data_IF_760651234989
#
_entry.id   IF_760651234989
#
_cell.length_a   1.000
_cell.length_b   1.000
_cell.length_c   1.000
_cell.angle_alpha   90.00
_cell.angle_beta   90.00
_cell.angle_gamma   90.00
#
_symmetry.space_group_name_H-M   'P 1'
#
loop_
_entity.id
_entity.type
_entity.pdbx_description
1 polymer ?
#
# COMPACT_ATOMS: atom_id res chain seq x y z
N UNK A 1 27.88 18.88 9.38
CA UNK A 1 26.79 18.47 9.30
C UNK A 1 25.64 18.85 9.40
N UNK A 2 24.54 18.23 8.23
CA UNK A 2 23.32 19.13 8.18
C UNK A 2 22.21 19.25 9.23
N UNK A 3 21.93 19.71 9.85
CA UNK A 3 21.14 19.72 11.49
C UNK A 3 19.89 18.60 10.43
N UNK A 4 19.17 17.67 11.49
CA UNK A 4 18.43 16.90 11.00
C UNK A 4 17.76 16.69 11.89
N UNK A 5 16.19 16.02 12.06
CA UNK A 5 15.30 16.15 13.20
C UNK A 5 15.21 15.40 14.07
N UNK A 6 16.91 15.04 14.46
CA UNK A 6 17.19 14.05 15.86
C UNK A 6 18.86 14.85 15.89
N UNK A 7 19.01 15.84 15.68
CA UNK A 7 20.17 16.57 16.11
C UNK A 7 20.13 17.08 17.35
N UNK A 8 19.00 17.27 17.93
CA UNK A 8 18.69 18.15 19.04
C UNK A 8 17.05 17.37 19.60
N UNK A 9 17.36 16.37 19.41
CA UNK A 9 15.69 15.15 20.48
C UNK A 9 15.91 14.98 21.58
N UNK A 10 14.78 15.34 22.14
CA UNK A 10 14.60 14.69 23.36
C UNK A 10 13.65 13.52 23.12
N UNK A 11 13.72 12.63 24.01
CA UNK A 11 12.34 11.59 24.45
C UNK A 11 10.98 12.32 25.06
N UNK A 12 10.59 13.15 24.71
CA UNK A 12 9.27 13.16 25.76
C UNK A 12 8.48 12.24 26.24
N UNK A 13 8.84 11.76 27.71
CA UNK A 13 8.12 10.63 28.29
C UNK A 13 6.67 10.21 27.91
N UNK A 14 6.02 11.64 28.17
CA UNK A 14 4.45 11.61 27.98
C UNK A 14 4.29 11.30 26.56
N UNK A 15 4.74 11.90 25.89
CA UNK A 15 4.01 11.20 24.87
C UNK A 15 4.33 10.03 24.44
N UNK A 16 5.80 9.74 24.11
CA UNK A 16 6.10 8.56 24.20
C UNK A 16 5.30 6.89 25.00
N UNK A 17 4.85 7.63 26.46
CA UNK A 17 4.28 6.51 27.37
C UNK A 17 2.84 6.77 26.28
N UNK A 18 2.09 7.48 25.58
CA UNK A 18 0.79 7.59 25.33
C UNK A 18 1.33 6.84 23.51
N UNK A 19 2.27 6.72 23.34
CA UNK A 19 2.34 6.12 21.75
C UNK A 19 2.56 4.36 22.61
N UNK A 20 3.40 4.21 23.42
CA UNK A 20 3.21 2.74 24.37
C UNK A 20 2.07 2.22 24.35
N UNK A 21 0.60 2.90 25.03
CA UNK A 21 -0.13 2.87 25.39
C UNK A 21 -1.30 2.59 24.42
N UNK A 22 -0.91 3.06 23.22
CA UNK A 22 -1.63 3.08 21.72
C UNK A 22 -1.11 1.52 21.20
N UNK A 23 -0.10 0.94 21.34
CA UNK A 23 0.89 0.01 21.02
C UNK A 23 0.63 -1.44 21.52
N UNK A 24 -0.47 -1.84 21.87
CA UNK A 24 -1.18 -2.94 21.91
C UNK A 24 -0.29 -4.46 21.36
N UNK A 25 0.48 -4.78 23.07
CA UNK A 25 1.41 -6.26 22.86
C UNK A 25 2.34 -6.09 22.02
N UNK A 26 3.25 -4.91 22.36
CA UNK A 26 4.85 -4.48 21.40
C UNK A 26 4.21 -4.86 20.05
N UNK A 27 2.82 -4.42 19.56
CA UNK A 27 2.45 -3.87 17.99
C UNK A 27 2.97 -2.59 17.93
N UNK A 28 2.11 -1.81 16.70
CA UNK A 28 2.61 -0.41 16.11
C UNK A 28 1.79 0.21 16.77
N UNK A 29 1.97 1.36 17.47
CA UNK A 29 0.88 2.84 17.75
C UNK A 29 -0.42 2.64 16.87
N UNK A 30 -1.12 2.78 17.10
CA UNK A 30 -2.34 2.82 16.40
C UNK A 30 -3.05 3.43 16.67
N UNK A 31 -3.22 4.77 16.28
CA UNK A 31 -4.58 6.08 16.74
C UNK A 31 -5.50 6.24 15.66
N UNK A 32 -6.65 6.28 16.17
CA UNK A 32 -8.38 6.69 15.10
C UNK A 32 -7.99 8.20 14.73
N UNK A 33 -8.56 8.32 13.75
CA UNK A 33 -8.49 9.94 13.32
C UNK A 33 -8.94 11.30 14.97
N UNK A 34 -9.66 10.60 15.25
CA UNK A 34 -9.67 11.46 16.41
C UNK A 34 -8.20 11.47 17.09
N UNK A 35 -7.99 10.79 17.84
CA UNK A 35 -6.52 10.57 18.84
C UNK A 35 -5.79 11.21 18.22
N UNK A 36 -5.28 11.06 17.33
CA UNK A 36 -4.20 11.14 15.89
C UNK A 36 -4.09 13.10 16.10
N UNK A 37 -5.24 13.13 15.46
CA UNK A 37 -5.77 14.81 15.45
C UNK A 37 -5.59 15.20 16.66
N UNK A 38 -5.63 15.07 17.64
CA UNK A 38 -5.48 15.30 19.26
C UNK A 38 -4.62 15.67 20.08
N UNK A 39 -3.45 14.48 19.30
CA UNK A 39 -1.99 14.17 19.75
C UNK A 39 -1.13 15.26 19.03
N UNK A 40 -1.69 15.71 17.59
CA UNK A 40 -1.20 16.24 16.58
C UNK A 40 -0.94 18.08 16.92
N UNK A 41 -2.03 18.11 17.56
CA UNK A 41 -2.55 19.46 18.32
C UNK A 41 -1.89 20.27 19.46
N UNK A 42 -1.62 19.14 20.20
CA UNK A 42 -0.84 19.11 21.69
C UNK A 42 0.25 19.05 21.17
N UNK A 43 1.21 18.16 20.89
CA UNK A 43 2.61 18.30 20.45
C UNK A 43 2.97 18.45 19.24
N UNK A 44 2.30 19.10 18.21
CA UNK A 44 2.71 19.49 16.79
C UNK A 44 3.30 18.23 15.28
N UNK A 45 3.02 18.18 14.17
CA UNK A 45 3.64 17.18 13.71
C UNK A 45 5.04 16.74 13.42
N UNK A 46 5.99 17.87 13.48
CA UNK A 46 7.63 17.25 14.22
C UNK A 46 7.86 16.36 15.06
N UNK A 47 7.02 16.53 16.02
CA UNK A 47 7.18 16.01 17.71
C UNK A 47 6.48 14.74 17.64
N UNK A 48 5.24 14.51 17.03
CA UNK A 48 5.04 13.42 16.91
C UNK A 48 5.30 12.19 16.01
N UNK A 49 6.27 13.00 14.63
CA UNK A 49 6.76 12.07 13.41
C UNK A 49 8.38 11.85 14.41
N UNK A 50 8.77 12.53 14.89
CA UNK A 50 9.96 12.17 15.68
C UNK A 50 10.12 11.18 16.44
N UNK A 51 9.12 11.09 17.59
CA UNK A 51 8.57 10.10 18.52
C UNK A 51 8.27 8.94 17.92
N UNK A 52 7.36 8.81 16.51
CA UNK A 52 7.09 7.23 16.20
C UNK A 52 8.09 6.89 15.29
N UNK A 53 9.02 7.41 14.69
CA UNK A 53 10.38 7.66 14.46
C UNK A 53 11.22 6.62 14.97
N UNK A 54 11.56 7.19 16.53
CA UNK A 54 12.38 6.84 17.57
C UNK A 54 11.12 5.55 17.93
N UNK A 55 10.11 5.35 18.49
CA UNK A 55 9.45 3.63 18.99
C UNK A 55 9.96 3.06 17.46
N UNK A 56 9.92 3.29 16.49
CA UNK A 56 9.70 2.17 15.66
C UNK A 56 11.28 2.19 15.62
N UNK A 57 12.49 2.58 15.84
CA UNK A 57 14.00 2.36 15.65
C UNK A 57 14.31 1.80 16.88
N UNK A 58 13.63 2.16 18.58
CA UNK A 58 13.69 1.30 19.24
C UNK A 58 13.22 0.11 20.02
N UNK A 59 12.44 0.01 19.32
CA UNK A 59 10.94 -1.18 19.33
C UNK A 59 10.93 -2.48 18.59
N UNK A 60 11.75 -2.04 17.40
CA UNK A 60 11.38 -2.76 16.22
C UNK A 60 9.96 -3.71 16.41
N UNK A 61 8.87 -2.82 16.50
CA UNK A 61 7.51 -3.84 16.29
C UNK A 61 7.56 -4.33 14.69
N UNK A 62 6.99 -5.57 14.78
CA UNK A 62 6.67 -6.47 13.39
C UNK A 62 6.19 -5.82 12.47
N UNK A 63 6.92 -5.42 11.05
CA UNK A 63 6.87 -4.85 9.98
C UNK A 63 5.41 -5.11 9.64
N UNK A 64 4.21 -4.14 9.49
CA UNK A 64 3.02 -4.37 9.48
C UNK A 64 2.21 -5.18 8.08
N UNK A 65 1.77 -6.28 8.07
CA UNK A 65 1.30 -7.22 7.19
C UNK A 65 -0.36 -7.31 6.89
N UNK A 66 -1.15 -7.37 6.09
CA UNK A 66 -2.62 -7.85 6.09
C UNK A 66 -2.23 -8.93 6.48
N UNK A 67 -3.03 -9.72 7.36
CA UNK A 67 -3.39 -10.60 7.65
C UNK A 67 -4.48 -11.17 6.60
N UNK A 68 -3.88 -11.98 6.16
CA UNK A 68 -5.17 -13.08 5.29
C UNK A 68 -5.10 -14.49 6.00
N UNK A 69 -6.28 -15.00 6.41
CA UNK A 69 -6.66 -16.34 6.60
C UNK A 69 -6.21 -17.23 5.14
N UNK A 70 -5.97 -18.37 5.45
CA UNK A 70 -6.46 -19.49 4.87
C UNK A 70 -7.26 -19.59 3.75
N UNK A 71 -9.07 -19.34 5.10
CA UNK A 71 -9.97 -19.59 4.84
C UNK A 71 -10.72 -18.14 3.87
N UNK A 72 -10.28 -16.75 3.89
CA UNK A 72 -9.85 -15.71 3.32
C UNK A 72 -9.20 -16.04 1.76
N UNK A 73 -8.37 -16.57 2.14
CA UNK A 73 -7.70 -16.88 0.45
C UNK A 73 -8.12 -17.65 -0.48
N UNK A 74 -9.25 -19.04 0.41
CA UNK A 74 -10.03 -20.03 -0.52
C UNK A 74 -11.28 -19.20 -0.90
N UNK A 75 -12.07 -18.70 0.27
CA UNK A 75 -12.94 -17.53 -0.64
C UNK A 75 -12.66 -16.98 -1.96
N UNK A 76 -11.69 -16.24 -1.73
CA UNK A 76 -11.01 -15.33 -2.39
C UNK A 76 -10.78 -16.03 -3.72
N UNK A 77 -10.33 -17.01 -3.86
CA UNK A 77 -9.87 -18.07 -5.28
C UNK A 77 -11.23 -18.79 -5.47
N UNK A 78 -12.26 -18.72 -4.71
CA UNK A 78 -13.59 -19.37 -5.75
C UNK A 78 -14.17 -18.38 -5.72
N UNK A 79 -14.42 -17.20 -5.16
CA UNK A 79 -14.91 -16.01 -6.04
C UNK A 79 -14.17 -15.58 -7.24
N UNK A 80 -13.09 -15.56 -7.29
CA UNK A 80 -11.82 -15.48 -8.76
C UNK A 80 -12.49 -16.48 -9.58
N UNK A 81 -12.65 -17.27 -9.29
CA UNK A 81 -13.10 -18.60 -10.28
C UNK A 81 -14.64 -18.05 -10.62
N UNK A 82 -14.98 -17.62 -10.10
CA UNK A 82 -16.83 -17.19 -10.60
C UNK A 82 -16.88 -15.44 -11.17
N UNK A 83 -15.79 -15.31 -11.06
CA UNK A 83 -15.96 -13.84 -11.75
C UNK A 83 -16.02 -13.85 -12.66
N UNK A 84 -17.17 -13.02 -13.49
CA UNK A 84 -17.65 -12.29 -14.83
C UNK A 84 -16.16 -11.74 -15.72
N UNK A 85 -15.64 -12.26 -16.03
CA UNK A 85 -14.46 -11.35 -16.73
C UNK A 85 -15.08 -10.15 -18.33
N UNK A 86 -16.36 -10.85 -18.62
CA UNK A 86 -16.82 -9.94 -19.26
C UNK A 86 -16.63 -8.14 -18.90
N UNK A 87 -16.88 -7.87 -17.76
CA UNK A 87 -16.84 -6.78 -16.84
C UNK A 87 -15.40 -5.81 -16.92
N UNK A 88 -14.47 -6.33 -17.56
CA UNK A 88 -13.05 -6.30 -17.79
C UNK A 88 -12.70 -6.06 -18.76
N UNK A 89 -13.09 -7.14 -19.99
CA UNK A 89 -13.20 -6.92 -21.25
C UNK A 89 -13.62 -6.04 -22.40
N UNK A 90 -13.16 -5.12 -22.94
CA UNK A 90 -13.69 -4.12 -23.22
C UNK A 90 -13.30 -3.52 -24.58
N UNK A 91 -13.95 -3.52 -25.69
CA UNK A 91 -13.68 -3.58 -27.45
C UNK A 91 -12.62 -2.34 -27.26
N UNK A 92 -11.43 -1.65 -28.05
CA UNK A 92 -10.58 -0.69 -27.93
C UNK A 92 -11.22 0.39 -28.56
N UNK A 93 -12.43 0.79 -29.31
CA UNK A 93 -12.82 1.80 -29.02
C UNK A 93 -13.50 2.44 -27.82
N UNK A 94 -13.95 1.79 -27.03
CA UNK A 94 -14.34 1.54 -25.26
C UNK A 94 -13.28 2.08 -24.70
N UNK A 95 -12.04 1.84 -25.07
CA UNK A 95 -11.12 2.32 -24.39
C UNK A 95 -10.42 3.26 -24.63
N UNK A 96 -10.53 3.74 -25.82
CA UNK A 96 -10.09 4.83 -26.26
C UNK A 96 -11.20 6.04 -25.51
N UNK A 97 -12.34 5.91 -25.95
CA UNK A 97 -13.35 6.77 -25.55
C UNK A 97 -12.79 7.61 -24.03
N UNK A 98 -12.43 5.93 -23.36
CA UNK A 98 -12.75 6.59 -21.66
C UNK A 98 -11.40 6.79 -21.07
N UNK A 99 -9.92 6.26 -21.83
CA UNK A 99 -8.90 6.67 -21.54
C UNK A 99 -8.09 7.54 -22.16
N UNK A 100 -8.04 7.79 -23.55
CA UNK A 100 -7.71 8.66 -24.50
C UNK A 100 -8.09 10.31 -24.33
N UNK A 101 -9.39 10.24 -23.94
CA UNK A 101 -10.37 11.46 -23.56
C UNK A 101 -8.96 12.35 -22.94
N UNK A 102 -8.92 11.78 -22.19
CA UNK A 102 -7.86 11.66 -20.95
C UNK A 102 -6.46 12.62 -21.07
N UNK A 103 -5.85 11.57 -22.15
CA UNK A 103 -4.28 12.22 -22.53
C UNK A 103 -4.09 12.15 -23.99
N UNK A 104 -4.36 13.24 -24.62
CA UNK A 104 -4.18 13.71 -26.29
C UNK A 104 -2.76 13.33 -26.83
N UNK A 105 -2.00 13.33 -25.69
CA UNK A 105 -0.76 13.37 -26.50
C UNK A 105 0.31 12.03 -26.55
N UNK A 106 -0.80 10.85 -26.09
CA UNK A 106 0.03 9.65 -25.94
C UNK A 106 -0.37 8.79 -27.25
N UNK A 107 -0.08 8.40 -28.25
CA UNK A 107 0.26 7.39 -29.31
C UNK A 107 0.18 5.54 -28.30
N UNK A 108 -0.81 4.91 -28.20
CA UNK A 108 -0.66 3.78 -28.02
C UNK A 108 -1.04 2.36 -28.63
N UNK A 109 -0.10 1.82 -29.25
CA UNK A 109 -0.15 0.65 -29.61
C UNK A 109 -1.17 -0.68 -29.46
N UNK A 110 -2.71 -0.30 -30.15
CA UNK A 110 -3.55 -1.61 -29.02
C UNK A 110 -2.97 -3.00 -29.98
N UNK A 111 -3.66 -3.93 -28.94
CA UNK A 111 -3.38 -5.60 -29.88
C UNK A 111 -4.36 -5.66 -30.90
N UNK A 112 -3.92 -6.00 -31.69
CA UNK A 112 -4.53 -6.25 -32.89
C UNK A 112 -6.34 -7.12 -32.48
N UNK A 113 -6.54 -7.52 -32.08
CA UNK A 113 -8.06 -8.25 -31.67
C UNK A 113 -8.75 -7.12 -31.34
N UNK A 114 -8.28 -6.05 -31.37
CA UNK A 114 -9.24 -4.93 -30.87
C UNK A 114 -10.02 -4.99 -29.56
N UNK A 115 -9.51 -5.28 -28.57
CA UNK A 115 -9.37 -5.63 -27.26
C UNK A 115 -8.60 -5.34 -26.45
N UNK A 116 -9.69 -3.98 -25.35
CA UNK A 116 -8.67 -3.82 -24.31
C UNK A 116 -9.38 -5.26 -22.39
N UNK A 117 -8.10 -4.63 -21.60
CA UNK A 117 -8.41 -5.60 -20.56
C UNK A 117 -8.41 -4.09 -19.76
N UNK A 118 -9.46 -3.84 -18.96
CA UNK A 118 -9.40 -2.75 -17.74
C UNK A 118 -9.56 -3.06 -16.40
N UNK A 119 -8.78 -3.39 -15.73
CA UNK A 119 -9.11 -3.08 -14.47
C UNK A 119 -7.81 -2.84 -13.14
N UNK A 120 -8.49 -1.55 -12.48
CA UNK A 120 -7.63 -1.31 -11.64
C UNK A 120 -7.81 -1.62 -10.18
N UNK A 121 -8.43 -2.90 -9.90
CA UNK A 121 -9.30 -3.69 -8.69
C UNK A 121 -7.69 -4.48 -8.21
N UNK A 122 -7.77 -4.09 -7.22
CA UNK A 122 -6.80 -5.71 -6.40
C UNK A 122 -7.86 -6.90 -5.54
N UNK A 123 -8.64 -6.85 -5.88
CA UNK A 123 -9.83 -7.58 -5.45
C UNK A 123 -9.34 -8.83 -4.84
N UNK A 124 -8.68 -9.89 -5.94
CA UNK A 124 -8.08 -10.85 -5.86
C UNK A 124 -6.84 -11.11 -5.84
N UNK A 125 -6.26 -10.45 -4.85
CA UNK A 125 -4.61 -10.01 -4.88
C UNK A 125 -4.72 -11.13 -4.14
N UNK A 126 -5.59 -11.51 -2.83
CA UNK A 126 -5.26 -11.99 -1.62
C UNK A 126 -4.99 -13.36 -2.25
N UNK A 127 -5.54 -13.71 -2.93
CA UNK A 127 -5.11 -15.54 -3.47
C UNK A 127 -3.48 -16.00 -3.41
N UNK A 128 -2.52 -14.53 -4.05
CA UNK A 128 -0.89 -15.08 -4.09
C UNK A 128 -0.25 -13.97 -2.48
N UNK A 129 -1.28 -13.41 -2.38
CA UNK A 129 -0.96 -12.63 -1.38
C UNK A 129 -0.37 -13.09 -0.24
N UNK A 130 -1.62 -14.39 0.52
CA UNK A 130 -1.52 -15.15 1.29
C UNK A 130 0.12 -16.12 1.27
N UNK A 131 0.40 -16.22 0.21
CA UNK A 131 1.98 -16.90 -0.10
C UNK A 131 2.76 -16.34 -0.10
N UNK A 132 3.13 -15.13 -0.47
CA UNK A 132 4.13 -14.08 -1.17
C UNK A 132 4.25 -12.90 -0.79
N UNK A 133 3.09 -12.15 0.21
CA UNK A 133 3.24 -11.02 0.60
C UNK A 133 4.07 -10.40 1.10
N UNK A 134 4.90 -11.06 2.22
CA UNK A 134 6.08 -10.61 3.01
C UNK A 134 7.26 -11.07 2.42
N UNK A 135 7.24 -11.76 0.95
CA UNK A 135 8.75 -12.23 0.24
C UNK A 135 8.70 -11.04 -0.71
N UNK A 136 7.31 -10.71 -1.11
CA UNK A 136 7.54 -9.24 -1.80
C UNK A 136 7.64 -7.86 -1.10
N UNK A 137 7.92 -8.00 0.09
CA UNK A 137 7.58 -6.94 0.46
C UNK A 137 9.08 -6.70 1.18
N UNK A 138 9.80 -7.75 1.55
CA UNK A 138 10.96 -8.12 1.70
C UNK A 138 12.12 -8.13 0.20
N UNK A 139 11.70 -8.24 -0.39
CA UNK A 139 12.99 -8.11 -2.01
C UNK A 139 13.14 -6.94 -2.65
N UNK A 140 14.62 -6.42 -2.33
CA UNK A 140 14.70 -4.86 -3.00
C UNK A 140 15.44 -5.11 -4.66
N UNK A 141 15.68 -3.87 -5.12
CA UNK A 141 16.23 -4.38 -6.44
C UNK A 141 16.51 -2.69 -7.25
N UNK A 142 17.96 -3.56 -7.60
CA UNK A 142 18.77 -1.66 -8.64
C UNK A 142 19.00 -0.50 -7.11
N UNK A 143 19.46 -1.15 -6.35
CA UNK A 143 19.74 -0.23 -4.96
C UNK A 143 18.75 0.21 -4.42
N UNK A 144 17.41 0.29 -4.54
CA UNK A 144 16.59 0.73 -3.96
C UNK A 144 15.92 -0.60 -2.49
N UNK A 145 16.24 -0.16 -1.66
CA UNK A 145 15.81 -0.96 -0.73
C UNK A 145 14.33 -1.18 -0.83
N UNK A 146 14.12 -2.71 0.02
CA UNK A 146 12.52 -3.08 0.24
C UNK A 146 11.61 -2.56 1.22
N UNK A 147 10.89 -2.10 1.51
CA UNK A 147 9.85 -1.14 2.37
C UNK A 147 10.08 -1.98 3.67
N UNK A 148 9.97 -3.39 3.92
CA UNK A 148 10.15 -4.23 4.80
C UNK A 148 11.70 -4.12 5.59
N UNK A 149 13.16 -3.96 4.63
CA UNK A 149 14.16 -3.67 5.02
C UNK A 149 14.58 -2.53 5.75
N UNK A 150 13.77 -1.47 5.00
CA UNK A 150 14.05 -0.01 5.67
C UNK A 150 13.11 0.06 7.06
N UNK A 151 12.31 -0.67 7.27
CA UNK A 151 11.25 -0.68 8.71
C UNK A 151 12.24 -1.44 9.39
N UNK A 152 13.22 -2.76 9.34
CA UNK A 152 13.75 -3.44 10.35
C UNK A 152 15.04 -2.68 10.70
N UNK A 153 15.81 -2.43 9.12
CA UNK A 153 17.04 -1.78 9.93
C UNK A 153 17.62 -0.56 9.93
N UNK A 154 16.71 0.48 9.14
CA UNK A 154 17.02 2.08 9.04
C UNK A 154 17.24 2.01 10.61
N UNK A 155 17.89 3.33 10.74
CA UNK A 155 18.06 4.47 11.92
C UNK A 155 16.80 5.31 12.00
N UNK A 156 16.38 5.82 13.65
CA UNK A 156 15.07 6.77 13.50
C UNK A 156 14.82 7.65 12.48
N UNK A 157 16.18 8.39 11.76
CA UNK A 157 16.40 9.44 11.08
C UNK A 157 15.57 9.23 9.56
N UNK A 158 15.75 7.95 9.08
CA UNK A 158 15.66 7.26 7.99
C UNK A 158 14.45 6.74 7.75
N UNK A 159 13.60 6.58 9.15
CA UNK A 159 12.45 5.60 9.34
C UNK A 159 11.47 7.42 9.45
N UNK A 160 12.27 8.18 10.05
CA UNK A 160 11.35 9.38 10.05
C UNK A 160 11.17 10.03 8.58
N UNK A 161 11.93 10.38 7.74
CA UNK A 161 11.20 10.32 6.48
C UNK A 161 10.78 9.37 5.58
N UNK A 162 10.65 8.21 6.08
CA UNK A 162 9.15 7.43 5.73
C UNK A 162 8.10 8.04 6.20
N UNK A 163 7.67 8.77 7.09
CA UNK A 163 6.54 8.59 7.58
C UNK A 163 5.99 10.00 7.56
N UNK A 164 6.71 10.66 6.47
CA UNK A 164 5.94 12.00 6.13
C UNK A 164 5.15 11.65 5.20
N UNK A 165 4.29 10.53 4.60
CA UNK A 165 3.16 10.65 3.46
C UNK A 165 1.88 10.74 4.93
N UNK A 166 2.09 10.17 5.45
CA UNK A 166 0.96 9.53 6.84
C UNK A 166 0.44 11.67 7.17
N UNK A 167 1.13 12.48 7.53
CA UNK A 167 0.92 13.38 6.98
C UNK A 167 0.62 14.41 6.12
N UNK A 168 0.17 13.73 5.05
CA UNK A 168 0.02 14.08 3.48
C UNK A 168 -1.24 13.25 3.57
N UNK A 169 -1.63 12.58 4.12
CA UNK A 169 -2.96 11.96 4.01
C UNK A 169 -2.91 10.82 3.16
N UNK A 170 -1.92 9.81 2.86
CA UNK A 170 -1.67 8.61 2.23
C UNK A 170 -2.88 7.77 2.72
N UNK A 171 -3.11 7.72 3.90
CA UNK A 171 -4.66 6.88 3.99
C UNK A 171 -5.82 7.92 5.60
N UNK A 172 -6.84 7.60 5.33
CA UNK A 172 -7.35 7.74 6.65
C UNK A 172 -7.49 9.55 6.47
N UNK A 173 -6.92 10.00 5.56
CA UNK A 173 -7.89 11.83 5.03
C UNK A 173 -9.42 11.63 4.49
N UNK A 174 -9.96 12.20 5.00
CA UNK A 174 -11.38 12.33 4.41
C UNK A 174 -11.62 13.34 3.47
N UNK A 175 -12.03 14.16 2.50
CA UNK A 175 -12.48 15.12 1.96
C UNK A 175 -14.15 15.21 2.48
N UNK A 176 -14.27 16.63 3.10
CA UNK A 176 -15.69 16.65 3.33
C UNK A 176 -15.86 18.45 2.75
N UNK A 177 -17.02 18.28 2.55
CA UNK A 177 -17.35 19.61 2.27
C UNK A 177 -17.98 20.48 3.60
N UNK A 178 -17.56 21.43 4.09
CA UNK A 178 -17.64 22.49 5.27
C UNK A 178 -17.69 23.81 4.58
N UNK A 179 -18.78 24.49 4.84
CA UNK A 179 -19.85 25.50 4.73
C UNK A 179 -19.17 26.07 2.96
N UNK A 180 -19.43 24.90 2.44
CA UNK A 180 -19.00 25.20 0.68
C UNK A 180 -17.43 24.95 0.28
N UNK A 181 -16.70 25.30 1.43
CA UNK A 181 -15.33 24.57 1.17
C UNK A 181 -14.40 23.22 1.21
N UNK A 182 -13.92 22.66 0.13
CA UNK A 182 -13.11 21.44 0.53
C UNK A 182 -12.66 21.42 1.51
N UNK A 183 -12.63 20.77 3.06
CA UNK A 183 -11.54 20.40 4.12
C UNK A 183 -10.98 18.72 3.83
N UNK A 184 -9.96 18.81 4.41
CA UNK A 184 -9.29 17.64 4.67
C UNK A 184 -9.07 17.25 6.17
N UNK A 185 -10.09 16.44 6.34
CA UNK A 185 -10.20 16.18 7.91
C UNK A 185 -9.78 15.23 8.42
N UNK A 186 -8.91 14.77 9.04
CA UNK A 186 -8.08 13.93 9.81
C UNK A 186 -6.98 13.61 9.05
N UNK A 187 -7.09 12.18 10.20
CA UNK A 187 -5.62 11.80 9.49
C UNK A 187 -5.39 10.28 9.93
N UNK A 188 -5.12 9.19 10.02
CA UNK A 188 -4.89 7.95 11.32
C UNK A 188 -3.54 7.35 11.15
N UNK A 189 -3.14 7.02 12.38
CA UNK A 189 -1.97 6.17 12.23
C UNK A 189 -2.37 4.64 12.28
N UNK A 190 -2.49 4.03 11.24
CA UNK A 190 -3.01 2.77 11.02
C UNK A 190 -1.92 2.09 10.48
N UNK A 191 -2.09 0.47 10.34
CA UNK A 191 -0.87 -0.84 9.68
C UNK A 191 -0.91 -0.34 8.10
N UNK A 192 -2.56 -0.04 7.68
CA UNK A 192 -2.60 0.60 6.25
C UNK A 192 -1.54 2.26 6.05
N UNK A 193 -1.69 2.76 7.14
CA UNK A 193 -0.74 3.84 6.74
C UNK A 193 0.45 3.74 6.91
N UNK A 194 1.39 2.89 7.87
CA UNK A 194 2.24 2.86 7.84
C UNK A 194 2.95 1.92 6.53
N UNK A 195 2.27 0.86 6.18
CA UNK A 195 2.54 0.48 5.07
C UNK A 195 2.55 1.07 3.34
N UNK A 196 1.38 2.06 2.99
CA UNK A 196 1.57 2.65 2.29
C UNK A 196 2.99 3.48 2.33
N UNK A 197 3.07 4.27 3.48
CA UNK A 197 4.17 5.46 3.45
C UNK A 197 5.84 4.62 3.29
N UNK A 198 5.85 3.50 3.79
CA UNK A 198 7.02 2.31 3.63
C UNK A 198 7.42 2.30 2.17
N UNK A 199 5.74 2.06 2.08
CA UNK A 199 6.15 1.85 0.16
C UNK A 199 6.36 3.08 -0.71
N UNK A 200 6.22 4.03 -0.32
CA UNK A 200 6.74 5.22 -1.28
C UNK A 200 8.21 4.98 -1.36
N UNK A 201 8.71 5.15 -2.61
CA UNK A 201 9.89 5.21 -2.78
C UNK A 201 10.81 4.19 -2.73
N UNK A 202 10.01 3.00 -2.48
CA UNK A 202 10.92 2.25 -2.61
C UNK A 202 10.87 0.76 -3.65
N UNK A 203 11.43 0.07 -4.03
CA UNK A 203 11.10 -1.05 -5.10
C UNK A 203 10.12 -1.95 -4.26
N UNK A 204 9.16 -2.25 -5.08
CA UNK A 204 8.33 -3.63 -4.48
C UNK A 204 8.29 -4.19 -5.85
N UNK A 205 8.20 -5.82 -5.82
CA UNK A 205 8.37 -6.72 -6.66
C UNK A 205 6.54 -6.77 -6.71
N UNK A 206 6.79 -6.69 -7.96
CA UNK A 206 4.90 -6.10 -8.38
C UNK A 206 4.14 -7.58 -8.68
N UNK A 207 3.12 -7.85 -8.11
CA UNK A 207 2.29 -8.64 -8.37
C UNK A 207 1.22 -8.70 -10.35
N UNK A 208 1.54 -9.60 -10.66
CA UNK A 208 0.22 -10.08 -11.62
C UNK A 208 -0.72 -9.99 -10.98
N UNK A 209 -2.23 -9.24 -11.75
CA UNK A 209 -3.56 -9.60 -11.10
C UNK A 209 -3.72 -10.82 -11.73
N UNK A 210 -4.24 -11.78 -10.96
CA UNK A 210 -4.88 -13.11 -11.03
C UNK A 210 -6.37 -13.11 -11.73
N UNK A 211 -7.23 -12.01 -11.60
CA UNK A 211 -8.63 -11.85 -12.47
C UNK A 211 -7.83 -11.62 -13.79
N UNK A 212 -6.63 -10.85 -14.20
CA UNK A 212 -6.01 -10.60 -15.90
C UNK A 212 -5.87 -11.94 -16.28
N UNK A 213 -4.75 -12.19 -15.37
CA UNK A 213 -4.81 -13.91 -15.97
C UNK A 213 -6.18 -14.89 -16.78
N UNK A 214 -7.26 -14.38 -15.31
CA UNK A 214 -8.50 -15.28 -16.07
C UNK A 214 -8.81 -15.05 -17.03
N UNK A 215 -8.94 -13.37 -17.16
CA UNK A 215 -9.49 -12.86 -18.46
C UNK A 215 -9.22 -13.73 -19.43
N UNK A 216 -8.00 -13.41 -19.70
CA UNK A 216 -7.04 -14.14 -20.81
C UNK A 216 -7.55 -15.48 -20.83
N UNK A 217 -6.94 -16.43 -20.29
CA UNK A 217 -7.65 -17.61 -20.08
C UNK A 217 -9.35 -18.00 -20.38
N UNK A 218 -9.95 -17.32 -20.21
CA UNK A 218 -11.31 -17.30 -20.47
C UNK A 218 -11.61 -17.08 -22.16
N UNK A 219 -10.78 -15.86 -22.37
CA UNK A 219 -10.92 -15.07 -23.72
C UNK A 219 -10.19 -16.09 -25.24
N UNK A 220 -9.26 -16.84 -24.16
CA UNK A 220 -8.46 -17.76 -25.11
C UNK A 220 -9.15 -19.24 -25.62
N UNK A 221 -10.09 -19.53 -24.32
CA UNK A 221 -11.04 -20.55 -23.82
C UNK A 221 -9.62 -22.03 -23.74
N UNK A 222 -8.73 -21.24 -22.82
CA UNK A 222 -7.41 -22.25 -22.34
C UNK A 222 -8.00 -23.44 -21.87
N UNK A 223 -7.51 -24.54 -22.17
CA UNK A 223 -7.97 -25.94 -21.30
C UNK A 223 -6.11 -25.99 -20.61
N UNK A 224 -5.51 -25.54 -21.08
CA UNK A 224 -4.03 -25.82 -20.62
C UNK A 224 -3.09 -24.82 -20.80
N UNK A 225 -2.53 -23.93 -19.88
CA UNK A 225 -1.84 -23.32 -19.59
C UNK A 225 0.02 -23.61 -19.31
N UNK A 226 0.63 -23.36 -20.15
CA UNK A 226 1.80 -23.17 -19.68
C UNK A 226 2.54 -22.11 -19.92
N UNK A 227 3.39 -21.69 -18.65
CA UNK A 227 3.70 -20.14 -17.85
C UNK A 227 5.68 -20.57 -17.66
N UNK A 228 6.16 -20.47 -18.87
CA UNK A 228 7.62 -20.47 -18.32
C UNK A 228 8.26 -19.25 -17.75
N UNK A 229 7.31 -18.19 -17.13
CA UNK A 229 7.71 -16.93 -16.62
C UNK A 229 6.72 -16.79 -15.52
N UNK A 230 6.44 -18.00 -14.73
CA UNK A 230 5.11 -17.44 -13.73
C UNK A 230 5.46 -16.29 -12.43
N UNK A 231 6.62 -15.90 -12.77
CA UNK A 231 6.62 -15.12 -11.40
C UNK A 231 6.81 -15.41 -10.22
N UNK A 232 6.10 -15.23 -9.32
CA UNK A 232 5.34 -15.31 -8.18
C UNK A 232 3.85 -16.08 -7.86
N UNK A 233 3.66 -16.52 -9.21
CA UNK A 233 2.99 -18.36 -9.34
C UNK A 233 1.13 -16.85 -8.99
N UNK A 234 1.51 -16.14 -9.52
CA UNK A 234 -0.09 -15.47 -9.56
C UNK A 234 -0.65 -15.49 -10.74
N UNK A 235 -0.55 -16.29 -11.56
CA UNK A 235 -0.83 -16.60 -12.95
C UNK A 235 -1.65 -18.08 -12.93
N UNK A 236 -1.26 -18.94 -12.26
CA UNK A 236 -1.11 -20.57 -12.08
C UNK A 236 -2.83 -20.95 -11.48
#
# INVERSE_FOLDING_TARGET
MKENAFTHYTRDNTLYGRLLAAATDGKLPILDNKSFELLNKTYGKEKMRTHIADYIASERPVFPLKEISKDDMRKCFYDLKKFDTSSICIPNEQVEKEVFEKYDDYEYSYDKYGLGLINGASTFNDVSNYFHQDLRLACGSYGFEAPKKRWEENDAYDIWKCLGPIWRGINGVQKVMIEGKEELIGGELSEKSYISAFRLGTYIATQFKPVVAKAIYDMTNAKTVLDTSCGWGDRL
#
